data_IF_344468243325
#
_entry.id   IF_344468243325
#
_cell.length_a   1.000
_cell.length_b   1.000
_cell.length_c   1.000
_cell.angle_alpha   90.00
_cell.angle_beta   90.00
_cell.angle_gamma   90.00
#
_symmetry.space_group_name_H-M   'P 1'
#
loop_
_entity.id
_entity.type
_entity.pdbx_description
1 polymer ?
#
# COMPACT_ATOMS: atom_id res chain seq x y z
N UNK A 1 -27.32 -9.45 -18.94
CA UNK A 1 -27.34 -10.48 -17.80
C UNK A 1 -26.37 -10.04 -16.81
N UNK A 2 -26.05 -8.67 -16.62
CA UNK A 2 -24.54 -8.59 -16.02
C UNK A 2 -24.95 -7.15 -14.92
N UNK A 3 -26.72 -7.13 -14.72
CA UNK A 3 -27.00 -6.09 -13.48
C UNK A 3 -27.45 -6.71 -12.06
N UNK A 4 -28.04 -7.80 -12.44
CA UNK A 4 -28.88 -8.40 -11.12
C UNK A 4 -27.86 -9.07 -10.26
N UNK A 5 -26.52 -9.85 -10.78
CA UNK A 5 -25.81 -10.46 -10.28
C UNK A 5 -24.95 -9.49 -9.20
N UNK A 6 -24.75 -8.17 -9.22
CA UNK A 6 -23.81 -7.20 -8.25
C UNK A 6 -25.03 -7.06 -6.87
N UNK A 7 -26.30 -6.96 -7.54
CA UNK A 7 -27.35 -6.77 -6.43
C UNK A 7 -27.22 -7.76 -5.37
N UNK A 8 -27.70 -8.72 -5.63
CA UNK A 8 -27.50 -10.50 -5.21
C UNK A 8 -26.55 -10.36 -4.00
N UNK A 9 -25.34 -10.27 -4.45
CA UNK A 9 -23.98 -10.05 -3.44
C UNK A 9 -23.99 -8.86 -2.51
N UNK A 10 -24.68 -8.07 -2.69
CA UNK A 10 -24.52 -6.78 -2.10
C UNK A 10 -25.46 -7.08 -0.50
N UNK A 11 -26.47 -7.56 -0.91
CA UNK A 11 -27.65 -7.49 -0.07
C UNK A 11 -26.56 -9.10 1.69
N UNK A 12 -26.15 -9.95 1.08
CA UNK A 12 -25.59 -11.14 1.77
C UNK A 12 -23.92 -10.15 2.34
N UNK A 13 -23.59 -9.69 1.45
CA UNK A 13 -22.08 -8.67 2.60
C UNK A 13 -23.17 -7.67 3.86
N UNK A 14 -24.35 -7.05 3.09
CA UNK A 14 -24.61 -5.99 4.46
C UNK A 14 -25.23 -6.85 5.99
N UNK A 15 -25.95 -8.52 5.59
CA UNK A 15 -26.34 -8.67 6.68
C UNK A 15 -24.80 -8.96 7.32
N UNK A 16 -24.14 -9.81 6.96
CA UNK A 16 -22.66 -9.80 7.41
C UNK A 16 -22.00 -8.66 8.66
N UNK A 17 -22.50 -7.64 8.02
CA UNK A 17 -22.02 -6.12 8.24
C UNK A 17 -22.79 -5.73 9.84
N UNK A 18 -23.87 -5.73 9.74
CA UNK A 18 -24.53 -5.91 11.04
C UNK A 18 -24.15 -6.34 11.88
N UNK A 19 -23.45 -7.25 11.91
CA UNK A 19 -23.05 -8.01 13.15
C UNK A 19 -21.49 -8.00 13.39
N UNK A 20 -20.57 -6.62 12.66
CA UNK A 20 -19.19 -7.02 12.65
C UNK A 20 -19.18 -5.86 13.63
N UNK A 21 -17.41 -6.03 14.00
CA UNK A 21 -17.12 -4.62 14.97
C UNK A 21 -17.29 -3.74 13.84
N UNK A 22 -16.94 -2.67 14.56
CA UNK A 22 -16.66 -0.87 14.27
C UNK A 22 -15.59 -1.06 12.88
N UNK A 23 -14.99 -2.17 13.67
CA UNK A 23 -13.09 -1.82 12.45
C UNK A 23 -13.37 -2.59 11.10
N UNK A 24 -14.50 -4.27 11.81
CA UNK A 24 -14.72 -4.76 10.54
C UNK A 24 -15.59 -3.97 8.97
N UNK A 25 -16.82 -3.09 10.08
CA UNK A 25 -17.27 -2.31 8.83
C UNK A 25 -16.55 -1.00 8.33
N UNK A 26 -15.85 -0.36 8.87
CA UNK A 26 -14.47 0.67 7.97
C UNK A 26 -13.67 -0.20 7.09
N UNK A 27 -13.30 -1.41 7.71
CA UNK A 27 -12.69 -1.60 6.34
C UNK A 27 -13.30 -2.38 5.01
N UNK A 28 -14.64 -2.41 5.29
CA UNK A 28 -15.27 -2.87 4.58
C UNK A 28 -15.76 -1.77 3.37
N UNK A 29 -16.11 -0.59 4.30
CA UNK A 29 -16.11 0.79 3.18
C UNK A 29 -15.28 1.26 2.93
N UNK A 30 -13.81 1.08 3.30
CA UNK A 30 -12.82 1.57 2.51
C UNK A 30 -12.78 0.40 1.35
N UNK A 31 -13.15 -0.53 1.48
CA UNK A 31 -12.82 -2.21 0.32
C UNK A 31 -13.67 -1.28 -1.07
N UNK A 32 -14.67 -1.12 -0.73
CA UNK A 32 -15.76 -0.45 -1.57
C UNK A 32 -15.44 0.27 -1.92
N UNK A 33 -14.99 1.74 -1.11
CA UNK A 33 -14.68 2.81 -1.74
C UNK A 33 -13.28 2.80 -2.53
N UNK A 34 -12.70 1.79 -2.77
CA UNK A 34 -11.74 1.23 -3.58
C UNK A 34 -12.11 1.05 -4.94
N UNK A 35 -13.27 0.72 -4.65
CA UNK A 35 -13.66 0.74 -6.24
C UNK A 35 -13.60 1.87 -7.36
N UNK A 36 -13.68 2.94 -6.88
CA UNK A 36 -13.56 4.50 -7.50
C UNK A 36 -12.11 4.59 -8.00
N UNK A 37 -11.29 3.90 -7.19
CA UNK A 37 -9.43 4.22 -7.53
C UNK A 37 -9.68 4.40 -8.87
N UNK A 38 -9.25 5.01 -9.95
CA UNK A 38 -9.11 5.26 -11.07
C UNK A 38 -10.42 6.22 -12.30
N UNK A 39 -10.78 6.82 -11.07
CA UNK A 39 -12.14 7.20 -11.73
C UNK A 39 -11.48 9.01 -11.01
N UNK A 40 -11.53 9.71 -12.39
CA UNK A 40 -10.53 11.11 -11.90
C UNK A 40 -11.09 11.86 -11.12
N UNK A 41 -10.59 12.02 -9.96
CA UNK A 41 -10.58 13.33 -9.12
C UNK A 41 -9.93 14.31 -9.28
N UNK A 42 -10.91 15.79 -8.88
CA UNK A 42 -10.23 16.90 -8.95
C UNK A 42 -8.72 17.05 -8.54
N UNK A 43 -7.77 17.56 -9.44
CA UNK A 43 -6.47 17.41 -8.95
C UNK A 43 -6.08 18.01 -7.44
N UNK A 44 -7.19 19.24 -7.00
CA UNK A 44 -6.88 19.61 -5.79
C UNK A 44 -7.12 19.23 -4.45
N UNK A 45 -8.05 17.94 -4.68
CA UNK A 45 -7.73 16.91 -3.30
C UNK A 45 -6.47 16.50 -3.29
N UNK A 46 -5.54 16.38 -4.06
CA UNK A 46 -4.21 15.76 -3.65
C UNK A 46 -3.04 16.70 -3.81
N UNK A 47 -3.53 18.12 -3.59
CA UNK A 47 -2.33 19.17 -3.39
C UNK A 47 -1.39 18.87 -2.23
N UNK A 48 -2.17 18.54 -0.98
CA UNK A 48 -1.27 18.08 0.31
C UNK A 48 -0.34 17.10 -0.17
N UNK A 49 -1.15 16.40 -0.65
CA UNK A 49 -0.01 14.83 -0.93
C UNK A 49 1.05 14.87 -1.88
N UNK A 50 1.10 16.57 -2.63
CA UNK A 50 2.59 16.63 -4.00
C UNK A 50 2.55 15.19 -4.42
N UNK A 51 1.25 15.09 -5.29
CA UNK A 51 1.36 14.11 -6.12
C UNK A 51 0.65 14.75 -7.23
N UNK A 52 1.26 14.55 -8.58
CA UNK A 52 0.60 14.41 -9.82
C UNK A 52 0.10 13.40 -10.19
N UNK A 53 -0.08 12.25 -9.61
CA UNK A 53 -0.46 10.99 -10.13
C UNK A 53 -1.68 10.70 -9.45
N UNK A 54 -3.01 10.98 -9.20
CA UNK A 54 -3.75 10.44 -8.04
C UNK A 54 -4.54 9.39 -8.53
N UNK A 55 -4.27 8.73 -9.29
CA UNK A 55 -4.68 7.51 -9.81
C UNK A 55 -3.70 6.31 -9.64
N UNK A 56 -2.49 6.30 -9.02
CA UNK A 56 -1.83 5.30 -9.08
C UNK A 56 -1.05 5.48 -8.00
N UNK A 57 0.01 4.16 -7.45
CA UNK A 57 0.57 4.41 -6.20
C UNK A 57 0.35 4.76 -5.17
N UNK A 58 1.04 4.45 -3.78
CA UNK A 58 0.44 4.65 -2.08
C UNK A 58 -0.24 5.82 -2.44
N UNK A 59 0.39 7.56 -2.68
CA UNK A 59 -0.19 8.41 -2.54
C UNK A 59 -1.14 8.75 -3.07
N UNK A 60 -1.90 8.38 -4.49
CA UNK A 60 -3.21 8.43 -4.96
C UNK A 60 -3.66 7.16 -4.41
N UNK A 61 -3.60 5.86 -3.36
CA UNK A 61 -4.13 5.21 -3.34
C UNK A 61 -4.65 5.60 -1.95
N UNK A 62 -3.76 6.25 -0.67
CA UNK A 62 -4.15 6.97 0.50
C UNK A 62 -5.10 8.26 -0.08
N UNK A 63 -4.90 9.36 -1.19
CA UNK A 63 -5.65 10.29 -1.22
C UNK A 63 -7.27 9.86 -1.51
N UNK A 64 -7.03 9.04 -1.83
CA UNK A 64 -8.46 8.50 -2.84
C UNK A 64 -9.09 7.62 -1.39
N UNK A 65 -8.65 7.33 -0.21
CA UNK A 65 -8.85 6.53 0.57
C UNK A 65 -9.32 7.33 2.06
N UNK A 66 -8.56 8.37 2.56
CA UNK A 66 -8.49 9.24 3.52
C UNK A 66 -10.05 9.92 3.54
N UNK A 67 -10.74 10.18 2.42
CA UNK A 67 -11.98 10.61 3.17
C UNK A 67 -12.83 9.31 3.51
N UNK A 68 -12.83 8.26 3.36
CA UNK A 68 -13.65 7.37 3.88
C UNK A 68 -12.80 6.59 5.39
N UNK A 69 -11.64 7.06 5.76
CA UNK A 69 -11.05 6.49 6.71
C UNK A 69 -9.69 6.83 6.79
N UNK A 70 -9.18 8.52 7.59
CA UNK A 70 -7.91 9.10 7.43
C UNK A 70 -7.09 8.09 8.27
N UNK A 71 -5.51 8.16 8.26
CA UNK A 71 -4.85 7.54 8.73
C UNK A 71 -4.87 8.19 11.04
N UNK A 72 -5.39 9.32 10.65
CA UNK A 72 -5.70 9.29 12.55
C UNK A 72 -6.71 8.62 12.71
N UNK A 73 -8.04 8.47 12.22
CA UNK A 73 -8.95 7.64 12.38
C UNK A 73 -8.94 6.24 12.96
N UNK A 74 -8.11 5.61 11.58
CA UNK A 74 -7.33 4.02 11.36
C UNK A 74 -6.32 4.29 13.02
N UNK A 75 -5.71 5.20 13.63
CA UNK A 75 -4.89 4.82 14.99
C UNK A 75 -6.31 4.80 16.13
N UNK A 76 -6.91 5.91 16.30
CA UNK A 76 -7.91 5.82 17.11
C UNK A 76 -9.14 4.53 17.59
N UNK A 77 -9.09 4.02 15.92
CA UNK A 77 -10.01 2.76 15.98
C UNK A 77 -9.42 1.72 16.12
N UNK A 78 -8.13 1.55 16.27
CA UNK A 78 -7.41 0.37 16.13
C UNK A 78 -6.31 0.30 17.76
N UNK A 79 -6.04 1.73 17.66
CA UNK A 79 -5.70 1.83 19.25
C UNK A 79 -4.15 1.50 19.24
N UNK A 80 -4.04 1.53 17.76
CA UNK A 80 -2.14 1.81 17.33
C UNK A 80 -1.56 2.74 16.35
N UNK A 81 -0.91 3.61 17.06
CA UNK A 81 0.26 4.64 16.60
C UNK A 81 0.74 3.54 15.44
N UNK A 82 0.27 4.39 13.95
CA UNK A 82 1.07 3.99 12.80
C UNK A 82 2.59 4.08 12.74
N UNK A 83 2.68 5.86 13.06
CA UNK A 83 4.28 6.16 13.15
C UNK A 83 4.68 6.28 14.23
N UNK A 84 6.07 5.80 14.84
CA UNK A 84 7.00 6.25 16.04
C UNK A 84 7.36 7.07 16.00
N UNK A 85 8.22 7.14 14.93
CA UNK A 85 9.31 8.61 14.40
C UNK A 85 8.78 9.18 13.27
N UNK A 86 9.74 10.07 12.64
CA UNK A 86 9.49 10.66 11.50
C UNK A 86 8.71 12.15 11.66
N UNK A 87 8.59 12.58 10.70
CA UNK A 87 8.09 13.76 10.08
C UNK A 87 6.30 14.08 10.57
N UNK A 88 6.01 12.46 10.44
CA UNK A 88 4.31 13.10 10.49
C UNK A 88 4.15 13.41 12.30
N UNK A 89 2.88 14.72 12.10
CA UNK A 89 2.51 14.86 13.34
C UNK A 89 0.68 15.07 12.80
N UNK A 90 0.30 14.88 14.52
CA UNK A 90 -1.02 15.75 14.46
C UNK A 90 -1.77 14.73 13.40
N UNK A 91 -1.56 13.68 13.25
CA UNK A 91 -3.07 12.99 12.47
C UNK A 91 -2.50 13.41 10.69
N UNK A 92 -1.37 14.58 9.72
CA UNK A 92 -1.14 14.93 8.42
C UNK A 92 0.23 14.16 8.31
N UNK A 93 0.04 13.81 7.47
CA UNK A 93 1.37 13.17 6.63
C UNK A 93 2.11 14.33 6.15
N UNK A 94 3.68 14.62 6.34
CA UNK A 94 4.24 15.47 6.21
C UNK A 94 5.14 14.49 4.80
N UNK A 95 5.28 14.76 3.62
CA UNK A 95 5.52 14.41 2.81
C UNK A 95 6.77 15.25 2.39
N UNK A 96 7.25 16.46 2.39
CA UNK A 96 8.16 17.28 1.74
C UNK A 96 9.52 17.22 3.07
N UNK A 97 9.51 16.66 4.02
CA UNK A 97 10.47 16.48 4.57
C UNK A 97 11.83 15.83 4.13
N UNK A 98 12.69 15.96 4.35
CA UNK A 98 13.67 14.76 3.88
C UNK A 98 13.75 13.99 4.68
N UNK A 99 13.21 13.71 5.94
CA UNK A 99 13.29 12.47 7.01
C UNK A 99 11.94 11.76 6.55
N UNK A 100 11.82 10.48 7.00
CA UNK A 100 10.75 9.69 6.77
C UNK A 100 9.66 9.10 7.92
N UNK A 101 8.60 8.82 7.83
CA UNK A 101 7.67 7.94 9.03
C UNK A 101 8.43 6.52 9.07
N UNK A 102 9.39 6.66 10.80
CA UNK A 102 9.09 5.33 10.84
C UNK A 102 8.05 4.56 11.67
N UNK A 103 7.77 3.62 10.78
CA UNK A 103 6.53 2.59 11.05
C UNK A 103 6.32 1.84 12.63
N UNK A 104 5.66 1.88 13.09
CA UNK A 104 5.33 0.82 14.00
C UNK A 104 5.08 -0.38 13.97
N UNK A 105 5.73 -1.72 14.02
CA UNK A 105 5.59 -2.69 13.90
C UNK A 105 4.59 -3.48 14.42
N UNK A 106 3.40 -3.24 15.29
CA UNK A 106 2.31 -3.32 15.34
C UNK A 106 1.38 -3.47 14.34
N UNK A 107 1.80 -2.07 13.81
CA UNK A 107 0.52 -1.72 12.65
C UNK A 107 0.25 -2.66 11.55
N UNK A 108 1.73 -3.09 10.91
CA UNK A 108 1.31 -4.17 9.85
C UNK A 108 1.09 -5.47 10.04
N UNK A 109 1.22 -5.92 11.34
CA UNK A 109 1.34 -6.90 11.95
C UNK A 109 -0.66 -7.14 11.76
N UNK A 110 -1.06 -5.84 12.01
CA UNK A 110 -2.47 -6.23 13.01
C UNK A 110 -2.71 -5.50 11.38
N UNK A 111 -2.48 -5.30 10.43
CA UNK A 111 -2.94 -5.09 8.68
C UNK A 111 -3.14 -6.53 8.36
N UNK A 112 -1.74 -7.54 8.30
CA UNK A 112 -2.02 -9.11 8.35
C UNK A 112 -2.79 -9.51 8.42
N UNK A 113 -3.61 -9.40 9.89
CA UNK A 113 -4.34 -9.67 10.82
C UNK A 113 -5.80 -9.45 10.31
N UNK A 114 -5.82 -8.49 9.97
CA UNK A 114 -7.37 -7.76 10.10
C UNK A 114 -7.57 -7.15 8.81
N UNK A 115 -6.91 -6.78 7.66
CA UNK A 115 -7.22 -5.99 6.75
C UNK A 115 -7.30 -6.26 5.30
N UNK A 116 -7.21 -7.90 5.15
CA UNK A 116 -7.12 -8.81 4.45
C UNK A 116 -8.70 -9.51 4.25
N UNK A 117 -9.76 -9.20 3.40
CA UNK A 117 -11.05 -9.52 3.56
C UNK A 117 -10.85 -10.74 2.78
N UNK A 118 -12.10 -11.66 3.45
CA UNK A 118 -11.54 -13.11 2.59
C UNK A 118 -10.80 -14.06 2.37
N UNK A 119 -9.64 -13.92 3.69
CA UNK A 119 -8.49 -14.54 4.30
C UNK A 119 -9.37 -16.43 4.47
N UNK A 120 -9.96 -16.24 5.77
CA UNK A 120 -10.65 -17.15 6.13
C UNK A 120 -11.96 -17.33 5.69
N UNK A 121 -12.22 -17.17 4.58
CA UNK A 121 -13.79 -17.34 3.97
C UNK A 121 -13.98 -17.23 2.40
N UNK A 122 -13.88 -18.52 1.60
CA UNK A 122 -14.11 -18.15 0.37
C UNK A 122 -14.95 -17.40 -0.15
N UNK A 123 -16.22 -17.37 0.63
CA UNK A 123 -17.79 -15.94 -0.36
C UNK A 123 -17.18 -15.02 0.04
N UNK A 124 -16.60 -14.68 1.03
CA UNK A 124 -16.05 -13.46 0.99
C UNK A 124 -14.63 -12.83 0.04
N UNK A 125 -14.29 -13.65 0.24
CA UNK A 125 -13.04 -13.84 -1.02
C UNK A 125 -13.70 -13.34 -2.44
N UNK A 126 -14.71 -14.72 -2.96
CA UNK A 126 -15.12 -14.16 -4.19
C UNK A 126 -15.69 -12.91 -3.66
N UNK A 127 -16.75 -12.49 -3.31
CA UNK A 127 -16.99 -11.22 -3.08
C UNK A 127 -16.08 -9.74 -3.32
N UNK A 128 -14.97 -9.91 -2.95
CA UNK A 128 -13.66 -9.07 -2.89
C UNK A 128 -12.71 -8.90 -3.70
N UNK A 129 -12.48 -10.08 -4.84
CA UNK A 129 -12.12 -10.72 -5.51
C UNK A 129 -11.94 -9.06 -6.67
N UNK A 130 -13.12 -8.87 -7.17
CA UNK A 130 -13.17 -8.35 -8.33
C UNK A 130 -12.45 -6.72 -7.47
N UNK A 131 -12.43 -6.13 -6.21
CA UNK A 131 -12.22 -5.35 -5.87
C UNK A 131 -10.40 -5.32 -6.02
N UNK A 132 -10.25 -6.26 -5.53
CA UNK A 132 -8.44 -6.58 -5.46
C UNK A 132 -7.96 -6.60 -6.93
N UNK A 133 -9.14 -7.17 -7.72
CA UNK A 133 -8.29 -7.52 -9.34
C UNK A 133 -8.17 -6.16 -10.03
N UNK A 134 -9.35 -4.61 -9.68
CA UNK A 134 -9.59 -3.39 -10.14
C UNK A 134 -8.14 -2.63 -9.55
N UNK A 135 -8.58 -2.48 -7.78
CA UNK A 135 -8.18 -1.96 -7.31
C UNK A 135 -6.25 -2.01 -6.68
N UNK A 136 -6.07 -3.26 -6.45
CA UNK A 136 -5.06 -3.53 -5.67
C UNK A 136 -4.06 -3.89 -5.76
N UNK A 137 -4.52 -5.31 -7.21
CA UNK A 137 -3.43 -6.37 -7.64
C UNK A 137 -2.77 -5.60 -8.48
N UNK A 138 -2.27 -4.85 -9.40
CA UNK A 138 -1.01 -3.81 -9.71
C UNK A 138 -0.36 -3.66 -8.47
N UNK A 139 -0.52 -2.74 -7.69
CA UNK A 139 -0.01 -2.60 -6.79
C UNK A 139 0.40 -3.98 -5.61
N UNK A 140 -0.33 -4.75 -5.90
CA UNK A 140 0.61 -6.04 -4.92
C UNK A 140 1.45 -6.64 -5.70
N UNK A 141 1.27 -6.85 -6.79
CA UNK A 141 2.51 -7.51 -7.23
C UNK A 141 3.60 -6.21 -7.91
N UNK A 142 3.46 -5.39 -8.14
CA UNK A 142 4.66 -4.53 -8.14
C UNK A 142 5.93 -4.39 -6.86
N UNK A 143 4.84 -3.93 -5.74
CA UNK A 143 5.74 -4.14 -4.22
C UNK A 143 6.89 -5.18 -4.18
N UNK A 144 5.78 -6.43 -4.45
CA UNK A 144 6.51 -7.93 -4.15
C UNK A 144 7.38 -8.16 -4.63
N UNK A 145 7.51 -7.62 -6.58
CA UNK A 145 8.52 -7.53 -7.36
C UNK A 145 9.68 -6.63 -6.76
N UNK A 146 9.39 -5.56 -6.14
CA UNK A 146 10.21 -4.30 -5.53
C UNK A 146 10.93 -4.86 -4.85
N UNK A 147 10.54 -6.06 -3.45
CA UNK A 147 10.78 -6.24 -2.63
C UNK A 147 11.92 -7.28 -2.92
N UNK A 148 11.63 -8.13 -3.87
CA UNK A 148 12.55 -9.30 -4.17
C UNK A 148 13.78 -8.86 -4.94
N UNK A 149 13.46 -7.72 -5.49
CA UNK A 149 14.52 -7.27 -6.37
C UNK A 149 15.76 -6.42 -5.57
N UNK A 150 15.17 -5.55 -4.62
CA UNK A 150 15.80 -4.74 -3.58
C UNK A 150 16.61 -5.79 -2.52
N UNK A 151 15.75 -6.87 -2.60
CA UNK A 151 16.94 -7.74 -1.34
C UNK A 151 17.35 -9.01 -2.12
N UNK A 152 17.33 -9.12 -3.71
CA UNK A 152 18.47 -9.93 -4.45
C UNK A 152 20.07 -9.71 -4.56
N UNK A 153 20.16 -8.40 -4.22
CA UNK A 153 21.72 -7.64 -3.80
C UNK A 153 21.61 -6.99 -2.24
N UNK A 154 22.28 -7.82 -1.43
CA UNK A 154 22.60 -7.74 -0.61
C UNK A 154 23.44 -5.93 -0.04
N UNK A 155 24.54 -6.51 -1.29
CA UNK A 155 25.66 -5.35 -1.14
C UNK A 155 25.41 -4.46 -1.92
N UNK A 156 24.21 -4.40 -3.25
CA UNK A 156 23.26 -2.59 -3.37
C UNK A 156 22.87 -2.30 -2.35
N UNK A 157 22.15 -3.13 -1.46
CA UNK A 157 20.97 -2.63 -1.03
C UNK A 157 21.91 -1.73 0.47
N UNK A 158 22.65 -2.62 0.82
CA UNK A 158 23.66 -1.78 2.07
C UNK A 158 24.40 -0.32 1.48
N UNK A 159 25.00 -0.44 0.17
CA UNK A 159 25.34 0.65 -0.51
C UNK A 159 24.54 2.17 -0.81
N UNK A 160 23.18 1.62 -1.31
CA UNK A 160 21.93 2.52 -1.36
C UNK A 160 21.34 3.27 -0.20
N UNK A 161 21.37 1.96 1.03
CA UNK A 161 21.13 2.38 2.40
C UNK A 161 21.88 3.21 3.35
N UNK A 162 23.23 3.48 2.90
CA UNK A 162 23.95 4.23 3.57
C UNK A 162 23.99 5.47 2.52
N UNK A 163 23.78 5.88 1.33
CA UNK A 163 24.12 6.68 0.36
C UNK A 163 22.33 7.35 1.26
N UNK A 164 21.77 6.90 1.16
CA UNK A 164 20.21 7.56 1.60
C UNK A 164 20.64 7.83 3.01
N UNK A 165 20.83 7.18 3.91
CA UNK A 165 20.99 7.74 5.32
C UNK A 165 22.09 8.76 5.61
N UNK A 166 22.99 8.94 4.33
CA UNK A 166 24.20 10.50 4.52
C UNK A 166 23.39 11.64 4.04
N UNK A 167 22.61 10.97 2.97
CA UNK A 167 21.30 12.37 2.47
C UNK A 167 20.57 12.90 3.42
N UNK A 168 19.99 11.43 4.15
CA UNK A 168 18.91 12.24 5.05
C UNK A 168 19.28 12.94 5.96
N UNK A 169 21.17 12.59 6.70
CA UNK A 169 21.62 13.58 7.79
C UNK A 169 21.94 14.95 7.05
N UNK A 170 22.33 15.22 5.99
CA UNK A 170 23.03 16.12 5.18
C UNK A 170 22.06 16.84 4.57
N UNK A 171 20.84 16.47 5.06
CA UNK A 171 19.60 17.27 4.48
C UNK A 171 19.34 17.42 2.85
N UNK A 172 20.25 16.23 2.49
CA UNK A 172 19.73 16.83 0.47
C UNK A 172 18.44 16.13 0.21
N UNK A 173 18.47 16.32 -1.12
CA UNK A 173 17.57 15.66 -1.52
C UNK A 173 17.31 14.50 -2.20
N UNK A 174 16.34 13.26 -1.26
CA UNK A 174 16.41 12.06 -1.21
C UNK A 174 15.46 11.66 -2.24
N UNK A 175 14.21 12.28 -2.42
CA UNK A 175 13.46 11.95 -3.99
C UNK A 175 14.38 11.80 -5.14
N UNK A 176 14.66 12.49 -5.83
CA UNK A 176 16.08 12.31 -7.02
C UNK A 176 16.83 11.15 -6.50
N UNK A 177 17.68 11.04 -5.55
CA UNK A 177 18.31 9.89 -5.66
C UNK A 177 17.89 8.85 -5.60
N UNK A 178 16.86 8.11 -5.24
CA UNK A 178 15.55 6.73 -4.84
C UNK A 178 15.26 6.82 -6.52
N UNK A 179 14.72 7.85 -6.75
CA UNK A 179 13.97 7.54 -8.37
C UNK A 179 15.39 7.03 -9.43
N UNK A 180 16.61 8.00 -9.32
CA UNK A 180 17.22 7.55 -10.42
C UNK A 180 18.28 5.98 -9.56
N UNK A 181 18.36 6.01 -8.67
CA UNK A 181 19.15 4.88 -7.88
C UNK A 181 17.81 3.48 -8.07
N UNK A 182 16.48 3.57 -8.71
CA UNK A 182 16.12 2.26 -8.93
C UNK A 182 15.11 2.88 -10.64
N UNK A 183 15.43 3.76 -11.31
CA UNK A 183 15.20 4.10 -12.98
C UNK A 183 15.23 2.51 -13.29
N UNK A 184 16.36 1.51 -13.44
CA UNK A 184 16.91 0.41 -14.46
C UNK A 184 15.61 -0.35 -14.06
N UNK A 185 15.52 -0.59 -12.62
CA UNK A 185 13.89 -1.77 -12.31
C UNK A 185 12.99 -0.71 -12.86
N UNK A 186 12.41 0.13 -12.84
CA UNK A 186 11.16 0.86 -13.21
C UNK A 186 11.27 0.10 -14.94
N UNK A 187 12.26 0.74 -15.27
CA UNK A 187 11.97 0.63 -16.93
C UNK A 187 11.91 -1.00 -17.33
N UNK A 188 12.97 -2.00 -16.59
CA UNK A 188 12.77 -3.35 -16.93
C UNK A 188 10.92 -3.81 -16.71
N UNK A 189 10.41 -3.16 -15.76
CA UNK A 189 8.68 -3.77 -14.99
C UNK A 189 8.03 -2.81 -16.07
N UNK A 190 8.71 -1.63 -16.59
CA UNK A 190 7.32 -0.77 -17.63
C UNK A 190 7.35 -2.12 -18.87
N UNK A 191 8.29 -2.69 -19.45
CA UNK A 191 8.49 -3.48 -20.38
C UNK A 191 7.90 -4.73 -20.37
N UNK A 192 7.49 -5.00 -18.58
CA UNK A 192 6.88 -6.52 -18.52
C UNK A 192 5.00 -5.76 -18.23
N UNK A 193 4.83 -4.93 -18.84
CA UNK A 193 3.30 -4.50 -18.58
C UNK A 193 3.49 -4.11 -17.06
N UNK A 194 3.99 -3.80 -16.36
CA UNK A 194 4.01 -2.60 -15.19
C UNK A 194 3.63 -1.10 -15.09
N UNK A 195 3.21 -0.10 -14.34
CA UNK A 195 3.41 1.36 -14.09
C UNK A 195 4.55 1.23 -13.69
N UNK A 196 5.08 2.13 -14.73
CA UNK A 196 6.62 2.76 -14.39
C UNK A 196 6.76 3.50 -13.08
N UNK A 197 6.11 4.53 -12.80
CA UNK A 197 6.10 5.18 -11.56
C UNK A 197 6.17 4.01 -10.08
N UNK A 198 4.75 3.59 -9.99
CA UNK A 198 4.49 3.11 -9.48
C UNK A 198 5.90 1.68 -9.14
N UNK A 199 6.48 1.18 -10.01
CA UNK A 199 8.02 0.52 -9.91
C UNK A 199 8.85 1.34 -9.48
N UNK A 200 8.91 2.21 -10.03
CA UNK A 200 10.16 2.90 -9.78
C UNK A 200 10.12 3.81 -7.85
N UNK A 201 9.16 3.80 -7.27
CA UNK A 201 8.39 4.52 -6.22
C UNK A 201 8.77 3.35 -5.13
N UNK A 202 8.59 2.00 -5.38
CA UNK A 202 7.90 0.74 -4.35
C UNK A 202 9.59 0.57 -4.29
N UNK A 203 10.65 0.31 -4.41
CA UNK A 203 11.88 0.56 -3.94
C UNK A 203 11.95 0.79 -3.10
N UNK A 204 11.93 2.42 -2.80
CA UNK A 204 12.17 3.53 -2.22
C UNK A 204 11.13 3.23 -0.78
N UNK A 205 9.95 2.70 -0.85
CA UNK A 205 9.25 2.46 0.27
C UNK A 205 9.92 1.03 1.07
N UNK A 206 10.58 0.26 0.17
CA UNK A 206 11.17 -1.12 0.63
C UNK A 206 12.58 -0.81 1.71
N UNK A 207 13.27 -0.08 1.05
CA UNK A 207 14.14 0.52 1.42
C UNK A 207 14.31 1.10 2.46
N UNK A 208 13.01 2.04 3.11
CA UNK A 208 12.81 2.82 4.27
C UNK A 208 12.38 1.98 5.36
N UNK A 209 11.43 0.95 4.90
CA UNK A 209 11.10 -0.62 5.90
C UNK A 209 12.18 -1.27 6.66
N UNK A 210 13.55 -1.29 5.49
CA UNK A 210 14.61 -2.15 5.67
C UNK A 210 15.54 -1.12 7.18
N UNK A 211 15.54 -0.11 6.67
CA UNK A 211 15.91 1.55 7.96
C UNK A 211 15.30 0.79 9.04
N UNK A 212 13.42 1.18 9.13
CA UNK A 212 13.06 0.92 10.51
C UNK A 212 12.78 0.32 11.21
N UNK A 213 13.16 -1.11 10.18
CA UNK A 213 12.89 -2.47 11.10
C UNK A 213 11.83 -3.35 10.73
N UNK A 214 10.65 -2.09 10.41
CA UNK A 214 9.12 -3.25 9.66
C UNK A 214 9.32 -3.83 8.11
N UNK A 215 10.03 -4.08 7.57
CA UNK A 215 10.20 -4.68 6.21
C UNK A 215 9.54 -6.18 6.34
N UNK A 216 9.80 -6.86 7.19
CA UNK A 216 9.26 -8.08 7.51
C UNK A 216 7.79 -8.14 7.41
N UNK A 217 7.08 -7.07 8.36
CA UNK A 217 5.95 -7.03 8.79
C UNK A 217 4.94 -6.71 7.69
N UNK A 218 5.65 -5.91 6.82
CA UNK A 218 5.14 -5.56 5.47
C UNK A 218 5.36 -6.07 4.40
N UNK A 219 5.88 -7.05 4.20
CA UNK A 219 6.07 -8.15 3.19
C UNK A 219 5.62 -9.38 3.82
N UNK A 220 5.42 -10.00 4.83
CA UNK A 220 4.73 -10.92 5.25
C UNK A 220 2.47 -10.13 5.40
N UNK A 221 2.81 -9.10 5.43
CA UNK A 221 1.11 -8.44 4.88
C UNK A 221 0.64 -8.40 3.62
N UNK A 222 1.65 -8.87 2.51
CA UNK A 222 2.03 -8.04 1.64
C UNK A 222 1.44 -9.67 0.78
N UNK A 223 2.29 -11.07 1.27
CA UNK A 223 2.65 -12.34 0.68
C UNK A 223 1.03 -12.72 1.25
N UNK A 224 0.58 -12.61 2.72
CA UNK A 224 -1.06 -12.83 2.82
C UNK A 224 -2.23 -12.19 2.03
N UNK A 225 -1.82 -10.73 1.46
CA UNK A 225 -2.44 -10.42 0.58
C UNK A 225 -2.48 -11.34 -0.44
N UNK A 226 -1.81 -11.51 -1.36
CA UNK A 226 -1.07 -12.43 -2.76
C UNK A 226 -1.77 -13.61 -2.42
N UNK A 227 -1.27 -14.33 -1.66
CA UNK A 227 -1.76 -15.74 -0.77
C UNK A 227 -3.40 -15.74 -0.97
N UNK A 228 -4.32 -14.63 -0.87
CA UNK A 228 -5.60 -14.76 -0.56
C UNK A 228 -6.48 -14.57 -1.53
N UNK A 229 -5.73 -13.58 -2.49
CA UNK A 229 -6.35 -13.08 -3.60
C UNK A 229 -5.56 -13.38 -4.98
N UNK A 230 -3.89 -13.62 -4.92
CA UNK A 230 -3.58 -13.50 -6.30
C UNK A 230 -2.29 -14.84 -5.65
N UNK A 231 -2.88 -15.95 -5.65
CA UNK A 231 -2.20 -17.25 -5.24
C UNK A 231 -1.20 -17.87 -6.83
N UNK A 232 -2.11 -17.34 -7.69
CA UNK A 232 -1.22 -17.99 -9.06
C UNK A 232 0.24 -17.32 -9.44
N UNK A 233 -0.02 -15.79 -9.27
CA UNK A 233 0.74 -14.89 -9.91
C UNK A 233 1.58 -15.59 -8.74
N UNK A 234 1.55 -15.63 -7.31
CA UNK A 234 2.51 -15.73 -6.18
C UNK A 234 3.48 -16.76 -6.36
N UNK A 235 2.57 -18.00 -6.63
CA UNK A 235 3.20 -19.32 -7.23
C UNK A 235 4.15 -19.48 -8.49
N UNK A 236 3.93 -18.56 -9.24
CA UNK A 236 4.94 -18.32 -10.06
C UNK A 236 6.48 -17.39 -9.78
N UNK A 237 6.46 -16.91 -8.53
CA UNK A 237 7.26 -15.84 -8.10
C UNK A 237 8.16 -16.28 -7.03
N UNK A 238 7.99 -16.94 -6.73
CA UNK A 238 7.98 -17.60 -5.21
C UNK A 238 9.43 -18.62 -5.86
#
# INVERSE_FOLDING_TARGET
MKKWVLFSFLSAGILALLGAPDIGRAFHKLWLASQTLGKPKQANAFRDLHTWLPDRGLRGLYGNLRGHLSYQDLEKLIEIKIFLKGPHTDGKLNLTSNQFGHYNPAFPRWLKQNAIPGRSNPKLRALYQPIYDLSFRRMARTYYLAHRHLHSDPMRLKKIHNDYIGRVKNEEATGQFLGDAFRAFADQMENNGYDWYEANTAPGFWLRRSIDGTDNEFHAGLVALLETHDAAFLKQHR
#
